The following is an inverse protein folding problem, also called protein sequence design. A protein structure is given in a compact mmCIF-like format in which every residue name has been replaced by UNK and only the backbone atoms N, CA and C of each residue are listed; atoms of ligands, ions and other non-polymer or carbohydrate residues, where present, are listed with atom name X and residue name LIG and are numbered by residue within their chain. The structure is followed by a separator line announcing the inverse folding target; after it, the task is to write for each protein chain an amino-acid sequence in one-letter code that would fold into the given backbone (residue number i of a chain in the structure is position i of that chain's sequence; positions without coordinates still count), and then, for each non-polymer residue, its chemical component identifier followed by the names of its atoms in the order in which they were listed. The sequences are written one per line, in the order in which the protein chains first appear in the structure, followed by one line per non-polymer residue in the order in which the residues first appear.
data_IF_934854925717
#
_entry.id   IF_934854925717
#
_cell.length_a   1.000
_cell.length_b   1.000
_cell.length_c   1.000
_cell.angle_alpha   90.00
_cell.angle_beta   90.00
_cell.angle_gamma   90.00
#
_symmetry.space_group_name_H-M   'P 1'
#
loop_
_entity.id
_entity.type
_entity.pdbx_description
1 polymer ?
#
# COMPACT_ATOMS: atom_id res chain seq x y z
N UNK A 1 49.10 12.14 -12.05
CA UNK A 1 48.60 12.37 -10.74
C UNK A 1 47.33 11.91 -10.68
N UNK A 2 46.42 10.70 -11.09
CA UNK A 2 45.54 10.58 -11.24
C UNK A 2 44.72 10.13 -9.51
N UNK A 3 43.82 11.35 -9.66
CA UNK A 3 43.07 10.85 -8.69
C UNK A 3 41.75 10.03 -8.60
N UNK A 4 42.00 9.20 -7.74
CA UNK A 4 40.45 8.24 -7.59
C UNK A 4 40.01 8.90 -7.28
N UNK A 5 38.58 8.80 -8.23
CA UNK A 5 37.31 9.22 -7.84
C UNK A 5 36.91 8.02 -6.78
N UNK A 6 36.37 8.12 -5.57
CA UNK A 6 36.07 7.14 -5.00
C UNK A 6 34.62 6.87 -5.58
N UNK A 7 34.82 5.56 -6.00
CA UNK A 7 33.41 4.76 -6.83
C UNK A 7 32.57 4.94 -5.84
N UNK A 8 31.32 6.11 -6.37
CA UNK A 8 30.18 6.27 -5.63
C UNK A 8 29.42 4.93 -5.15
N UNK A 9 29.40 5.00 -3.90
CA UNK A 9 28.63 3.94 -3.66
C UNK A 9 27.18 4.37 -3.61
N UNK A 10 26.15 3.45 -4.95
CA UNK A 10 24.84 3.82 -4.78
C UNK A 10 23.86 3.65 -3.66
N UNK A 11 24.57 2.74 -2.36
CA UNK A 11 23.75 2.45 -1.72
C UNK A 11 23.63 4.31 -0.47
N UNK A 12 24.80 4.24 -0.66
CA UNK A 12 24.59 5.55 0.56
C UNK A 12 23.95 7.05 -0.47
N UNK A 13 23.52 6.32 -2.02
CA UNK A 13 23.20 7.68 -2.52
C UNK A 13 21.75 7.80 -2.93
N UNK A 14 20.89 8.73 -2.30
CA UNK A 14 19.47 8.73 -2.59
C UNK A 14 18.94 9.97 -2.15
N UNK A 15 17.73 10.36 -2.50
CA UNK A 15 16.79 11.92 -2.38
C UNK A 15 15.15 11.51 -1.83
N UNK A 16 15.46 12.01 -0.27
CA UNK A 16 14.02 11.94 0.46
C UNK A 16 13.61 13.30 0.87
N UNK A 17 11.93 13.66 0.25
CA UNK A 17 11.34 14.77 0.87
C UNK A 17 10.38 14.12 0.56
N UNK A 18 9.35 14.26 2.41
CA UNK A 18 8.31 13.96 2.39
C UNK A 18 7.75 14.85 3.58
N UNK A 19 6.93 15.83 3.26
CA UNK A 19 6.58 17.05 3.84
C UNK A 19 5.23 16.48 4.82
N UNK A 20 4.91 15.31 4.80
CA UNK A 20 3.39 14.83 5.23
C UNK A 20 3.83 15.22 6.72
N UNK A 21 3.12 15.70 7.94
CA UNK A 21 3.04 16.01 9.05
C UNK A 21 2.11 14.68 9.65
N UNK A 22 3.01 13.77 10.30
CA UNK A 22 2.36 12.66 10.85
C UNK A 22 2.32 12.99 12.63
N UNK A 23 0.44 12.56 12.14
CA UNK A 23 0.35 12.67 13.76
C UNK A 23 -0.37 10.74 14.23
N UNK A 24 0.48 10.10 14.91
CA UNK A 24 0.84 8.84 14.96
C UNK A 24 0.52 8.34 17.03
N UNK A 25 -0.31 7.36 16.83
CA UNK A 25 -0.55 7.10 18.19
C UNK A 25 -1.77 7.29 18.90
N UNK A 26 -2.33 6.41 19.74
CA UNK A 26 -3.50 6.34 20.34
C UNK A 26 -4.02 7.31 21.11
N UNK A 27 -4.99 7.53 20.31
CA UNK A 27 -5.83 9.47 20.87
C UNK A 27 -5.23 10.32 20.21
N UNK A 28 -4.40 9.89 18.94
CA UNK A 28 -3.79 11.39 17.92
C UNK A 28 -4.39 11.97 17.54
N UNK A 29 -6.12 11.41 16.84
CA UNK A 29 -6.89 12.06 16.08
C UNK A 29 -7.35 13.78 17.08
N UNK A 30 -7.57 13.38 18.32
CA UNK A 30 -7.36 14.43 19.10
C UNK A 30 -6.51 15.57 19.21
N UNK A 31 -5.27 15.96 18.53
CA UNK A 31 -4.21 16.47 18.35
C UNK A 31 -4.86 17.30 16.95
N UNK A 32 -5.30 16.50 15.68
CA UNK A 32 -5.95 17.10 14.96
C UNK A 32 -6.74 19.09 14.73
N UNK A 33 -7.13 18.85 16.10
CA UNK A 33 -7.24 20.55 16.32
C UNK A 33 -6.22 21.36 16.48
N UNK A 34 -5.25 21.30 16.75
CA UNK A 34 -3.81 21.99 16.72
C UNK A 34 -3.55 22.25 15.74
N UNK A 35 -3.54 21.64 14.51
CA UNK A 35 -3.22 21.59 13.15
C UNK A 35 -3.64 22.79 12.55
N UNK A 36 -3.23 23.32 11.40
CA UNK A 36 -3.87 24.71 10.39
C UNK A 36 -3.88 23.43 9.20
N UNK A 37 -5.61 23.84 9.60
CA UNK A 37 -6.41 23.24 7.96
C UNK A 37 -5.66 24.18 7.13
N UNK A 38 -5.45 23.01 5.62
CA UNK A 38 -5.83 23.70 3.88
C UNK A 38 -6.34 24.16 3.80
N UNK A 39 -7.80 24.14 4.07
CA UNK A 39 -8.77 25.17 3.42
C UNK A 39 -9.73 24.91 4.42
N UNK A 40 -11.20 25.33 4.31
CA UNK A 40 -12.49 25.86 4.90
C UNK A 40 -13.84 25.26 4.53
N UNK A 41 -13.91 24.65 3.17
CA UNK A 41 -14.64 23.27 3.44
C UNK A 41 -14.23 22.16 2.47
N UNK A 42 -13.91 20.71 4.04
CA UNK A 42 -14.06 19.61 3.31
C UNK A 42 -15.63 18.39 2.26
N UNK A 43 -14.15 17.80 1.66
CA UNK A 43 -14.74 16.57 1.28
C UNK A 43 -14.77 15.29 2.57
N UNK A 44 -15.23 14.78 3.39
CA UNK A 44 -15.15 13.67 4.11
C UNK A 44 -15.06 12.48 3.18
N UNK A 45 -14.25 11.85 2.21
CA UNK A 45 -14.19 10.66 1.67
C UNK A 45 -14.41 9.77 2.39
N UNK A 46 -15.09 8.91 2.28
CA UNK A 46 -15.15 7.37 3.66
C UNK A 46 -15.52 6.33 2.56
N UNK A 47 -15.43 4.94 2.39
CA UNK A 47 -16.10 3.76 2.39
C UNK A 47 -17.66 3.73 2.21
N UNK A 48 -18.03 2.59 1.46
CA UNK A 48 -19.55 2.58 1.20
C UNK A 48 -19.89 1.50 2.89
N UNK A 49 -19.17 0.81 3.64
CA UNK A 49 -19.14 0.39 4.71
C UNK A 49 -19.36 0.96 5.79
N UNK A 50 -19.52 0.50 6.98
CA UNK A 50 -19.83 1.03 8.21
C UNK A 50 -18.61 0.91 9.14
N UNK A 51 -17.38 0.47 9.04
CA UNK A 51 -15.85 0.68 9.28
C UNK A 51 -15.60 1.86 10.25
N UNK A 52 -15.47 2.70 9.73
CA UNK A 52 -15.36 4.31 10.12
C UNK A 52 -16.38 4.97 11.34
N UNK A 53 -17.94 4.03 11.29
CA UNK A 53 -18.37 4.23 12.36
C UNK A 53 -18.33 3.54 13.54
N UNK A 54 -17.72 2.03 13.06
CA UNK A 54 -17.97 0.89 14.19
C UNK A 54 -16.62 1.10 14.61
N UNK A 55 -15.70 1.69 14.14
CA UNK A 55 -14.36 2.25 15.10
C UNK A 55 -14.25 3.39 15.76
N UNK A 56 -15.68 4.20 15.75
CA UNK A 56 -15.85 5.65 16.04
C UNK A 56 -14.53 6.46 15.69
N UNK A 57 -14.03 6.24 14.66
CA UNK A 57 -13.24 7.13 13.49
C UNK A 57 -13.88 8.31 13.13
N UNK A 58 -15.41 8.32 12.62
CA UNK A 58 -16.09 9.00 12.20
C UNK A 58 -16.82 9.87 13.24
N UNK A 59 -17.38 9.88 14.44
CA UNK A 59 -17.66 10.53 15.97
C UNK A 59 -16.62 11.21 15.86
N UNK A 60 -15.33 11.25 16.23
CA UNK A 60 -14.04 11.66 16.71
C UNK A 60 -13.58 12.42 15.64
N UNK A 61 -13.77 11.83 14.00
CA UNK A 61 -13.42 12.77 13.28
C UNK A 61 -13.78 14.17 13.31
N UNK A 62 -15.31 14.10 12.78
CA UNK A 62 -16.28 15.12 12.63
C UNK A 62 -16.34 15.79 14.28
N UNK A 63 -16.06 15.58 15.16
CA UNK A 63 -15.78 16.65 16.08
C UNK A 63 -14.40 17.09 16.39
N UNK A 64 -13.71 17.07 15.97
CA UNK A 64 -12.52 17.82 15.49
C UNK A 64 -13.40 19.19 14.19
N UNK A 65 -13.46 18.32 12.98
CA UNK A 65 -13.74 19.51 12.13
C UNK A 65 -14.72 20.54 12.71
N UNK A 66 -15.99 19.86 13.84
CA UNK A 66 -16.78 21.09 14.18
C UNK A 66 -16.14 22.00 15.32
N UNK A 67 -14.63 21.36 15.87
CA UNK A 67 -13.81 22.30 16.67
C UNK A 67 -13.36 22.92 16.11
N UNK A 68 -12.61 23.08 14.89
CA UNK A 68 -12.15 23.76 14.09
C UNK A 68 -13.05 24.69 13.21
N UNK A 69 -14.24 24.25 13.09
CA UNK A 69 -15.19 25.08 12.02
C UNK A 69 -14.95 24.86 11.04
N UNK A 70 -14.55 23.75 10.59
CA UNK A 70 -14.85 23.46 8.92
C UNK A 70 -15.95 22.88 8.81
N UNK A 71 -16.46 23.23 7.67
CA UNK A 71 -17.37 23.42 6.92
C UNK A 71 -17.13 21.89 6.21
N UNK A 72 -18.16 20.52 6.06
CA UNK A 72 -17.78 19.59 5.09
C UNK A 72 -19.00 18.59 4.75
N UNK A 73 -19.06 18.14 3.58
CA UNK A 73 -19.87 17.14 3.01
C UNK A 73 -19.42 16.17 2.53
N UNK A 74 -20.02 14.91 2.53
CA UNK A 74 -19.58 13.42 2.71
C UNK A 74 -20.11 13.01 1.49
N UNK A 75 -18.79 11.72 1.15
CA UNK A 75 -18.82 10.98 0.14
C UNK A 75 -18.64 9.86 0.64
N UNK A 76 -19.51 8.67 0.54
CA UNK A 76 -19.54 7.56 1.56
C UNK A 76 -19.61 6.35 0.27
N UNK A 77 -19.03 6.07 -1.04
CA UNK A 77 -19.11 5.85 -1.86
C UNK A 77 -18.19 4.76 -1.95
N UNK A 78 -16.78 4.91 -2.14
CA UNK A 78 -15.68 4.13 -2.21
C UNK A 78 -16.02 2.70 -1.29
N UNK A 79 -14.77 1.92 -2.27
CA UNK A 79 -15.03 0.09 -2.40
C UNK A 79 -13.91 -0.59 -2.14
N UNK A 80 -13.40 -1.60 -1.91
CA UNK A 80 -12.66 -2.07 -1.95
C UNK A 80 -12.15 -2.16 -3.60
N UNK A 81 -10.64 -2.41 -3.73
CA UNK A 81 -9.98 -1.61 -5.20
C UNK A 81 -10.82 -0.88 -6.34
N UNK A 82 -10.74 0.57 -5.52
CA UNK A 82 -11.40 2.12 -6.12
C UNK A 82 -11.31 1.98 -7.50
N UNK A 83 -12.43 1.92 -8.00
CA UNK A 83 -12.87 2.56 -9.67
C UNK A 83 -12.32 3.76 -9.81
N UNK A 84 -12.12 3.87 -11.15
CA UNK A 84 -11.71 5.40 -12.11
C UNK A 84 -13.51 5.78 -12.34
N UNK A 85 -14.42 5.08 -12.09
CA UNK A 85 -15.65 6.06 -12.02
C UNK A 85 -15.73 6.70 -10.81
N UNK A 86 -16.38 5.93 -9.98
CA UNK A 86 -16.18 5.93 -8.44
C UNK A 86 -15.20 7.63 -7.80
N UNK A 87 -14.01 7.39 -8.59
CA UNK A 87 -13.11 8.45 -7.97
C UNK A 87 -13.41 9.87 -9.24
N UNK A 88 -13.86 9.71 -10.19
CA UNK A 88 -14.65 10.32 -11.08
C UNK A 88 -15.67 11.24 -10.71
N UNK A 89 -16.87 10.62 -10.15
CA UNK A 89 -18.17 11.16 -9.34
C UNK A 89 -17.31 11.30 -8.20
N UNK A 90 -16.90 11.08 -7.67
CA UNK A 90 -16.42 11.79 -6.14
C UNK A 90 -15.46 13.15 -6.54
N UNK A 91 -14.48 13.16 -7.25
CA UNK A 91 -14.01 14.40 -7.98
C UNK A 91 -15.41 15.77 -8.27
N UNK A 92 -16.24 15.17 -9.09
CA UNK A 92 -17.29 15.82 -9.33
C UNK A 92 -18.34 16.80 -8.43
N UNK A 93 -18.43 15.68 -7.61
CA UNK A 93 -19.07 15.66 -6.14
C UNK A 93 -18.27 16.57 -5.60
N UNK A 94 -17.20 16.65 -5.27
CA UNK A 94 -16.22 17.91 -4.35
C UNK A 94 -16.26 19.11 -4.98
N UNK A 95 -16.32 19.24 -6.73
CA UNK A 95 -16.44 20.25 -7.14
C UNK A 95 -17.44 21.17 -7.53
N UNK A 96 -18.56 20.40 -7.30
CA UNK A 96 -19.90 21.03 -7.55
C UNK A 96 -20.29 21.65 -6.13
N UNK A 97 -20.02 20.75 -5.08
CA UNK A 97 -20.55 21.22 -3.21
C UNK A 97 -18.75 22.36 -3.20
N UNK A 98 -18.30 22.81 -4.26
CA UNK A 98 -16.99 23.66 -3.38
C UNK A 98 -15.79 23.70 -2.52
N UNK A 99 -15.79 22.16 -2.30
CA UNK A 99 -14.78 21.77 -1.71
C UNK A 99 -13.67 22.37 -1.83
N UNK A 100 -12.79 22.89 -0.90
CA UNK A 100 -11.34 23.34 -0.75
C UNK A 100 -10.13 22.62 -0.68
N UNK A 101 -10.84 21.18 0.19
CA UNK A 101 -9.30 20.27 0.81
C UNK A 101 -10.22 18.87 1.25
N UNK A 102 -9.76 17.34 0.55
CA UNK A 102 -9.85 16.41 1.25
C UNK A 102 -9.49 15.60 2.23
N UNK A 103 -10.63 15.37 3.21
CA UNK A 103 -10.55 14.59 4.41
C UNK A 103 -10.82 13.17 4.15
N UNK A 104 -9.97 12.06 3.98
CA UNK A 104 -9.87 10.81 3.23
C UNK A 104 -9.84 10.25 4.96
N UNK A 105 -11.08 9.75 5.19
CA UNK A 105 -11.51 8.37 6.83
C UNK A 105 -11.83 7.29 5.96
N UNK A 106 -10.76 6.26 6.05
CA UNK A 106 -10.64 4.96 6.11
C UNK A 106 -9.43 4.00 5.80
N UNK A 107 -9.67 3.01 5.11
CA UNK A 107 -8.85 2.23 5.04
C UNK A 107 -7.97 2.57 3.58
N UNK A 108 -6.52 1.67 3.15
CA UNK A 108 -6.39 1.83 1.54
C UNK A 108 -6.97 2.27 0.52
N UNK A 109 -8.70 1.71 0.55
CA UNK A 109 -8.88 1.85 -0.98
C UNK A 109 -9.64 3.18 -0.84
N UNK A 110 -9.78 3.94 0.65
CA UNK A 110 -10.16 5.16 0.65
C UNK A 110 -8.81 6.55 0.46
N UNK A 111 -7.63 6.11 1.20
CA UNK A 111 -6.56 7.20 1.10
C UNK A 111 -6.10 6.85 -0.59
N UNK A 112 -6.50 5.90 -1.22
CA UNK A 112 -5.82 6.18 -2.39
C UNK A 112 -6.77 6.74 -3.66
N UNK A 113 -7.89 6.48 -3.23
CA UNK A 113 -9.06 7.09 -4.07
C UNK A 113 -9.18 8.49 -3.70
N UNK A 114 -8.37 9.00 -2.67
CA UNK A 114 -8.41 10.27 -2.37
C UNK A 114 -7.22 10.92 -3.39
N UNK A 115 -6.23 10.26 -3.57
CA UNK A 115 -5.14 10.70 -4.60
C UNK A 115 -6.31 11.38 -6.00
N UNK A 116 -7.00 10.72 -6.37
CA UNK A 116 -7.37 10.33 -7.71
C UNK A 116 -8.44 11.98 -8.03
N UNK A 117 -9.23 11.96 -7.08
CA UNK A 117 -10.13 12.55 -6.49
C UNK A 117 -9.78 13.72 -6.07
N UNK A 118 -9.06 14.09 -5.71
CA UNK A 118 -7.97 14.95 -5.42
C UNK A 118 -7.61 16.08 -6.95
N UNK A 119 -7.17 14.97 -7.84
CA UNK A 119 -7.20 15.48 -9.21
C UNK A 119 -8.24 15.72 -10.16
N UNK A 120 -9.15 15.08 -9.66
CA UNK A 120 -10.50 15.25 -10.61
C UNK A 120 -11.72 16.22 -9.95
N UNK A 121 -11.12 16.42 -9.06
CA UNK A 121 -11.88 18.07 -8.64
C UNK A 121 -11.37 19.46 -9.26
N UNK A 122 -10.05 18.99 -9.81
CA UNK A 122 -9.62 20.27 -10.09
C UNK A 122 -9.44 20.22 -11.63
N UNK A 123 -9.17 19.00 -12.22
CA UNK A 123 -8.57 19.09 -13.57
C UNK A 123 -9.69 18.64 -14.89
N UNK A 124 -9.93 18.40 -15.88
CA UNK A 124 -10.65 18.25 -16.51
C UNK A 124 -10.28 16.70 -17.36
N UNK A 125 -11.41 15.88 -18.70
CA UNK A 125 -11.27 14.98 -18.64
C UNK A 125 -11.49 13.73 -17.89
N UNK A 126 -10.78 12.25 -18.18
CA UNK A 126 -11.05 11.44 -17.52
C UNK A 126 -9.91 11.12 -16.65
N UNK A 127 -9.88 10.47 -15.38
CA UNK A 127 -9.02 9.61 -14.33
C UNK A 127 -8.10 8.95 -15.89
N UNK A 128 -8.11 8.22 -16.48
CA UNK A 128 -7.69 7.27 -17.12
C UNK A 128 -6.62 8.25 -17.91
N UNK A 129 -6.84 9.26 -18.17
CA UNK A 129 -6.11 10.21 -19.23
C UNK A 129 -4.48 10.55 -18.26
N UNK A 130 -4.30 10.84 -17.06
CA UNK A 130 -3.73 11.12 -16.80
C UNK A 130 -3.01 9.87 -16.09
N UNK A 131 -3.64 8.38 -16.16
CA UNK A 131 -2.54 7.46 -15.89
C UNK A 131 -1.53 7.16 -16.61
N UNK A 132 -0.65 6.91 -15.80
CA UNK A 132 0.87 6.17 -17.04
C UNK A 132 0.71 4.19 -16.44
N UNK A 133 1.02 3.98 -17.96
CA UNK A 133 0.67 2.50 -17.49
C UNK A 133 -0.83 1.96 -18.45
N UNK A 134 -0.55 0.39 -19.13
CA UNK A 134 -1.46 0.22 -19.52
C UNK A 134 -2.32 0.96 -20.68
N UNK A 135 -3.96 1.47 -20.23
CA UNK A 135 -4.26 1.88 -21.12
C UNK A 135 -4.50 3.53 -21.40
N UNK A 136 -3.70 3.90 -20.02
CA UNK A 136 -3.47 5.57 -19.39
C UNK A 136 -2.98 6.19 -20.98
N UNK A 137 -3.47 7.58 -20.61
CA UNK A 137 -2.68 8.61 -21.78
C UNK A 137 -1.64 9.30 -21.24
N UNK A 138 -1.41 8.88 -19.76
CA UNK A 138 -0.02 10.21 -19.03
C UNK A 138 -0.03 11.49 -19.46
N UNK A 139 -1.36 12.15 -19.59
CA UNK A 139 -1.12 13.51 -19.90
C UNK A 139 -0.99 14.07 -18.48
N UNK A 140 -0.29 14.88 -18.41
CA UNK A 140 -0.17 15.95 -17.07
C UNK A 140 -1.26 16.25 -16.51
N UNK A 141 -0.92 16.08 -15.77
CA UNK A 141 -2.12 17.07 -14.50
C UNK A 141 -1.92 18.75 -14.82
N UNK A 142 -2.53 19.88 -14.59
CA UNK A 142 -2.27 21.06 -15.24
C UNK A 142 -2.33 21.46 -13.80
N UNK A 143 -4.09 21.18 -13.19
CA UNK A 143 -4.31 22.20 -12.48
C UNK A 143 -3.81 21.40 -10.81
N UNK A 144 -3.40 22.21 -9.82
CA UNK A 144 -3.05 21.87 -8.41
C UNK A 144 -4.14 21.30 -7.79
N UNK A 145 -3.65 19.53 -7.11
CA UNK A 145 -4.98 18.57 -6.33
C UNK A 145 -5.41 19.68 -5.71
N UNK A 146 -6.35 19.11 -5.17
CA UNK A 146 -6.83 19.43 -3.81
C UNK A 146 -5.88 19.15 -3.07
N UNK A 147 -5.59 19.91 -1.30
CA UNK A 147 -5.49 19.60 -0.21
C UNK A 147 -5.85 17.92 0.12
N UNK A 148 -5.08 17.18 0.77
CA UNK A 148 -5.52 15.67 1.36
C UNK A 148 -5.13 15.96 2.94
N UNK A 149 -5.80 15.52 3.81
CA UNK A 149 -5.62 14.77 5.17
C UNK A 149 -6.03 13.04 4.70
N UNK A 150 -5.07 12.80 5.67
CA UNK A 150 -5.37 11.43 5.84
C UNK A 150 -6.26 10.98 7.27
N UNK A 151 -6.95 10.24 7.46
CA UNK A 151 -7.06 9.45 8.78
C UNK A 151 -7.20 8.04 8.23
N UNK A 152 -6.52 7.32 8.91
CA UNK A 152 -6.29 5.47 8.97
C UNK A 152 -6.63 4.95 9.50
N UNK A 153 -7.59 3.94 8.96
CA UNK A 153 -8.58 2.79 10.22
C UNK A 153 -8.27 1.50 9.81
N UNK A 154 -6.73 1.10 8.95
CA UNK A 154 -6.33 0.19 8.59
C UNK A 154 -4.96 0.05 8.67
N UNK A 155 -4.62 -0.99 8.59
CA UNK A 155 -2.22 -0.94 8.64
C UNK A 155 -2.06 -1.92 7.69
N UNK A 156 -1.55 -2.15 6.52
CA UNK A 156 -1.46 -2.32 5.82
C UNK A 156 -0.51 -1.58 4.19
N UNK A 157 -1.43 -0.49 3.43
CA UNK A 157 -1.03 0.14 2.38
C UNK A 157 0.47 1.45 2.61
N UNK A 158 0.24 1.85 3.86
CA UNK A 158 1.23 3.42 3.85
C UNK A 158 0.51 4.22 3.17
N UNK A 159 -0.44 4.38 2.64
CA UNK A 159 -0.91 5.30 1.77
C UNK A 159 -0.93 6.96 2.14
N UNK A 160 -1.34 6.81 4.01
CA UNK A 160 -1.03 7.78 4.51
C UNK A 160 -0.25 9.11 4.25
N UNK A 161 1.14 7.69 3.87
CA UNK A 161 2.70 8.83 4.15
C UNK A 161 2.95 9.05 2.62
N UNK A 162 2.55 8.78 1.64
CA UNK A 162 2.90 8.98 0.18
C UNK A 162 1.81 9.53 -0.91
N UNK A 163 1.86 9.81 -2.14
CA UNK A 163 1.45 10.42 -3.04
C UNK A 163 0.74 9.44 -3.79
N UNK A 164 0.77 8.01 -3.34
CA UNK A 164 0.36 7.59 -4.76
C UNK A 164 -1.12 6.94 -4.38
N UNK A 165 -1.88 6.22 -5.21
CA UNK A 165 -2.90 5.84 -5.22
C UNK A 165 -3.46 4.58 -6.15
N UNK A 166 -3.83 3.65 -6.11
CA UNK A 166 -4.07 2.25 -6.63
C UNK A 166 -5.47 2.15 -7.14
N UNK A 167 -5.49 2.62 -8.30
CA UNK A 167 -6.86 2.43 -9.61
C UNK A 167 -7.06 1.85 -9.79
N UNK A 168 -8.29 0.96 -10.19
CA UNK A 168 -8.86 -0.32 -10.83
C UNK A 168 -9.92 0.83 -12.36
N UNK A 169 -9.30 0.32 -13.62
CA UNK A 169 -10.63 0.03 -14.83
C UNK A 169 -11.12 -1.27 -15.18
N UNK A 170 -12.68 -1.20 -14.12
CA UNK A 170 -13.21 -2.46 -14.44
C UNK A 170 -13.63 -2.73 -16.33
N UNK A 171 -13.64 -2.04 -17.29
CA UNK A 171 -13.94 -2.02 -18.62
C UNK A 171 -12.49 -2.79 -19.16
N UNK A 172 -11.37 -2.69 -18.65
CA UNK A 172 -10.07 -3.50 -19.19
C UNK A 172 -9.21 -3.99 -18.37
N UNK A 173 -9.69 -4.52 -17.70
CA UNK A 173 -9.25 -5.29 -15.94
C UNK A 173 -7.86 -4.52 -15.63
N UNK A 174 -7.63 -3.63 -15.56
CA UNK A 174 -6.62 -2.80 -15.47
C UNK A 174 -6.67 -2.73 -13.64
N UNK A 175 -5.40 -2.55 -12.81
CA UNK A 175 -5.44 -2.39 -11.82
C UNK A 175 -4.04 -1.27 -12.13
N UNK A 176 -3.75 0.13 -11.75
CA UNK A 176 -3.00 0.17 -11.87
C UNK A 176 -2.09 1.60 -10.43
N UNK A 177 -1.17 1.49 -9.99
CA UNK A 177 -0.34 3.08 -9.20
C UNK A 177 -0.69 4.27 -10.32
N UNK A 178 -1.74 5.46 -9.98
CA UNK A 178 -1.69 6.68 -10.01
C UNK A 178 -1.32 7.34 -8.94
N UNK A 179 0.04 8.42 -9.20
CA UNK A 179 0.82 9.21 -8.39
C UNK A 179 0.50 10.77 -9.10
N UNK A 180 0.91 11.47 -7.78
CA UNK A 180 1.13 12.92 -7.89
C UNK A 180 1.58 13.63 -6.93
N UNK A 181 2.80 14.20 -7.19
CA UNK A 181 3.81 14.32 -6.36
C UNK A 181 3.22 15.66 -5.51
N UNK A 182 1.93 16.40 -5.58
CA UNK A 182 1.51 17.42 -5.29
C UNK A 182 0.23 17.01 -4.44
N UNK A 183 -0.14 15.70 -4.28
CA UNK A 183 -1.32 14.64 -3.62
C UNK A 183 -0.71 14.21 -2.41
N UNK A 184 0.89 14.47 -2.02
CA UNK A 184 1.43 14.12 -0.52
C UNK A 184 -0.25 14.37 0.53
N UNK A 185 -0.29 13.99 1.20
CA UNK A 185 -1.19 13.83 2.64
C UNK A 185 -0.30 15.30 3.32
N UNK A 186 -1.19 16.35 3.36
CA UNK A 186 -0.49 17.46 4.39
C UNK A 186 -0.62 17.02 5.89
N UNK A 187 -1.44 16.28 6.03
CA UNK A 187 -1.39 16.37 7.40
C UNK A 187 -2.18 14.97 7.45
N UNK A 188 -1.24 13.54 8.01
CA UNK A 188 -1.80 11.87 7.81
C UNK A 188 -1.92 11.73 9.78
N UNK A 189 -2.90 11.35 10.14
CA UNK A 189 -3.06 10.33 11.51
C UNK A 189 -3.60 8.96 11.28
N UNK A 190 -2.74 8.74 12.57
CA UNK A 190 -2.70 6.84 12.42
C UNK A 190 -2.91 6.65 14.13
N UNK A 191 -4.40 6.68 14.12
CA UNK A 191 -4.79 5.92 15.54
C UNK A 191 -4.93 5.34 15.51
N UNK A 192 -4.42 4.02 15.97
CA UNK A 192 -4.76 2.43 16.18
C UNK A 192 -5.61 2.36 16.82
N UNK A 193 -6.24 2.76 17.83
CA UNK A 193 -7.41 2.73 18.67
C UNK A 193 -8.41 2.53 17.25
N UNK A 194 -8.41 3.06 16.36
CA UNK A 194 -9.53 2.92 14.95
C UNK A 194 -8.98 1.37 14.16
N UNK A 195 -8.35 0.95 14.48
CA UNK A 195 -7.99 -0.20 14.00
C UNK A 195 -8.43 -1.53 14.97
N UNK A 196 -8.70 -1.40 16.28
CA UNK A 196 -9.12 -2.28 16.84
C UNK A 196 -10.62 -3.30 16.87
N UNK A 197 -11.48 -2.66 15.60
CA UNK A 197 -12.31 -3.49 15.06
C UNK A 197 -12.19 -4.32 14.06
N UNK A 198 -11.05 -4.14 13.08
CA UNK A 198 -10.76 -4.81 12.00
C UNK A 198 -10.79 -6.60 12.30
N UNK A 199 -11.54 -6.81 11.33
CA UNK A 199 -11.48 -8.51 11.81
C UNK A 199 -9.80 -9.18 11.98
N UNK A 200 -10.15 -10.00 12.61
CA UNK A 200 -8.48 -11.37 12.57
C UNK A 200 -7.81 -11.49 10.55
N UNK A 201 -8.85 -12.08 10.38
CA UNK A 201 -8.58 -12.23 8.18
C UNK A 201 -8.36 -10.74 7.93
N UNK A 202 -8.65 -9.79 7.87
CA UNK A 202 -8.28 -8.40 7.27
C UNK A 202 -7.23 -8.03 8.12
N UNK A 203 -6.66 -8.17 9.23
CA UNK A 203 -5.65 -7.63 10.79
C UNK A 203 -4.54 -8.57 9.55
N UNK A 204 -4.94 -9.55 9.40
CA UNK A 204 -3.90 -10.48 8.74
C UNK A 204 -3.19 -10.13 7.21
N UNK A 205 -4.37 -9.89 6.09
CA UNK A 205 -3.89 -9.57 5.09
C UNK A 205 -3.20 -8.21 4.92
N UNK A 206 -3.78 -7.26 6.00
CA UNK A 206 -3.29 -5.50 5.65
C UNK A 206 -1.68 -5.82 6.53
N UNK A 207 -1.44 -6.67 7.27
CA UNK A 207 -0.36 -6.92 8.13
C UNK A 207 0.87 -7.60 7.38
N UNK A 208 0.34 -8.58 6.39
CA UNK A 208 0.86 -9.59 5.03
C UNK A 208 1.16 -8.32 4.06
N UNK A 209 0.23 -7.20 3.49
CA UNK A 209 0.36 -5.88 2.50
C UNK A 209 1.32 -5.12 3.03
N UNK A 210 1.51 -4.88 4.52
CA UNK A 210 2.46 -3.87 4.78
C UNK A 210 4.12 -4.51 4.72
N UNK A 211 3.60 -5.93 5.19
CA UNK A 211 5.38 -7.06 5.33
C UNK A 211 5.97 -7.04 4.13
N UNK A 212 5.17 -7.42 2.96
CA UNK A 212 5.33 -7.47 1.61
C UNK A 212 5.95 -6.09 0.88
N UNK A 213 5.46 -4.67 1.06
CA UNK A 213 6.11 -3.47 0.70
C UNK A 213 7.48 -3.50 1.52
N UNK A 214 8.10 -3.77 2.69
CA UNK A 214 8.88 -3.79 3.09
C UNK A 214 10.52 -5.28 2.40
N UNK A 215 9.61 -6.17 1.80
CA UNK A 215 10.52 -7.64 1.49
C UNK A 215 10.67 -6.53 0.20
N UNK A 216 9.66 -6.59 -0.90
CA UNK A 216 10.38 -5.96 -2.24
C UNK A 216 11.19 -4.50 -1.98
N UNK A 217 10.75 -4.09 -1.17
CA UNK A 217 11.70 -2.78 -1.25
C UNK A 217 13.13 -3.08 -0.71
N UNK A 218 13.51 -4.19 0.06
CA UNK A 218 14.50 -5.32 0.15
C UNK A 218 15.22 -5.28 -0.94
N UNK A 219 14.21 -6.30 -1.39
CA UNK A 219 14.68 -7.08 -2.73
C UNK A 219 15.22 -5.86 -4.09
N UNK A 220 14.77 -4.42 -3.98
CA UNK A 220 15.13 -3.66 -4.68
C UNK A 220 16.46 -3.49 -5.92
N UNK A 221 16.86 -3.10 -6.83
CA UNK A 221 18.17 -2.61 -7.20
C UNK A 221 18.08 -1.07 -6.86
N UNK A 222 16.64 -0.01 -6.16
CA UNK A 222 17.11 0.89 -6.13
C UNK A 222 17.18 0.96 -4.02
N UNK A 223 17.18 -0.36 -3.36
CA UNK A 223 17.52 -0.11 -2.06
C UNK A 223 18.76 0.44 -1.83
N UNK A 224 18.31 1.55 -0.72
CA UNK A 224 19.71 2.21 -0.12
C UNK A 224 19.63 2.19 1.63
N UNK A 225 20.44 2.72 2.23
CA UNK A 225 21.20 3.05 3.53
C UNK A 225 19.49 3.08 4.60
N UNK A 226 18.98 3.78 4.24
CA UNK A 226 17.62 4.52 4.91
C UNK A 226 16.43 3.52 4.47
N UNK A 227 16.10 2.99 3.43
CA UNK A 227 15.04 2.31 2.82
C UNK A 227 15.32 0.69 3.71
N UNK A 228 16.65 0.18 3.63
CA UNK A 228 17.18 -0.54 4.36
C UNK A 228 16.52 -0.84 5.91
N UNK A 229 17.20 -0.05 6.32
CA UNK A 229 17.23 0.37 8.10
C UNK A 229 15.36 0.52 8.48
N UNK A 230 14.83 1.34 7.77
CA UNK A 230 13.54 1.47 8.03
C UNK A 230 12.75 -0.31 7.66
N UNK A 231 13.33 -0.89 6.28
CA UNK A 231 12.57 -2.37 5.87
C UNK A 231 12.75 -2.76 7.30
N UNK A 232 13.80 -3.43 7.46
CA UNK A 232 14.06 -4.11 8.50
C UNK A 232 13.42 -4.53 9.98
N UNK A 233 13.47 -2.78 10.53
CA UNK A 233 13.00 -2.51 11.48
C UNK A 233 11.37 -2.98 11.31
N UNK A 234 10.67 -2.42 10.54
CA UNK A 234 9.10 -2.87 10.43
C UNK A 234 9.13 -4.49 10.00
N UNK A 235 9.86 -4.89 9.38
CA UNK A 235 9.66 -6.52 9.27
C UNK A 235 9.84 -7.24 10.46
N UNK A 236 10.63 -6.70 11.37
CA UNK A 236 10.87 -7.47 12.91
C UNK A 236 9.38 -7.21 13.47
N UNK A 237 9.07 -5.80 13.95
CA UNK A 237 7.82 -5.17 14.45
C UNK A 237 6.63 -6.05 13.98
N UNK A 238 6.23 -6.20 12.58
CA UNK A 238 5.26 -6.83 11.60
C UNK A 238 5.87 -8.72 12.30
N UNK A 239 6.21 -9.04 12.33
CA UNK A 239 6.51 -10.63 12.39
C UNK A 239 6.15 -10.75 14.12
N UNK A 240 6.59 -10.07 14.98
CA UNK A 240 6.60 -10.14 16.57
C UNK A 240 5.12 -10.25 16.82
N UNK A 241 4.54 -8.79 16.12
CA UNK A 241 3.03 -8.12 16.68
C UNK A 241 1.61 -8.53 15.79
N UNK A 242 2.59 -8.69 14.50
CA UNK A 242 1.06 -9.37 13.54
C UNK A 242 0.30 -10.40 13.99
N UNK A 243 0.87 -11.49 14.74
CA UNK A 243 -0.20 -12.84 15.09
C UNK A 243 -0.55 -12.41 16.30
N UNK A 244 -0.03 -11.50 17.66
CA UNK A 244 -1.03 -10.57 18.64
C UNK A 244 -2.00 -9.96 18.13
N UNK A 245 -1.65 -9.60 17.38
CA UNK A 245 -2.86 -8.43 16.65
C UNK A 245 -4.12 -9.45 16.31
N UNK A 246 -3.67 -10.58 15.28
CA UNK A 246 -4.31 -11.57 14.82
C UNK A 246 -5.43 -12.40 15.83
N UNK A 247 -4.73 -12.14 16.91
CA UNK A 247 -5.30 -13.41 17.80
C UNK A 247 -6.18 -12.72 18.95
N UNK A 248 -5.80 -11.05 19.05
CA UNK A 248 -6.53 -10.19 19.54
C UNK A 248 -6.58 -8.78 19.46
N UNK A 249 -7.70 -9.09 18.57
CA UNK A 249 -7.73 -7.23 18.02
C UNK A 249 -7.82 -6.48 18.72
N UNK A 250 -8.28 -6.53 20.24
CA UNK A 250 -7.86 -5.34 21.13
C UNK A 250 -6.61 -4.90 21.46
N UNK A 251 -5.81 -5.96 21.50
CA UNK A 251 -4.56 -5.92 21.77
C UNK A 251 -3.58 -4.36 21.24
N UNK A 252 -3.81 -3.17 21.80
CA UNK A 252 -3.59 -1.92 21.62
C UNK A 252 -2.06 -1.69 20.77
N UNK A 253 -1.32 -2.46 21.91
CA UNK A 253 0.17 -2.47 21.50
C UNK A 253 0.87 -3.10 20.12
N UNK A 254 -0.07 -4.29 19.89
CA UNK A 254 0.06 -5.10 18.91
C UNK A 254 -0.43 -4.22 17.87
N UNK A 255 -1.83 -3.30 17.54
CA UNK A 255 -1.98 -2.76 16.91
C UNK A 255 -1.06 -1.44 16.54
N UNK A 256 -0.74 -0.95 17.46
CA UNK A 256 0.36 0.37 17.17
C UNK A 256 1.34 -0.51 16.32
N UNK A 257 2.09 -1.38 16.87
CA UNK A 257 3.63 -1.94 16.12
C UNK A 257 2.96 -2.35 14.63
N UNK A 258 1.49 -3.58 14.14
CA UNK A 258 1.31 -2.88 12.85
C UNK A 258 1.02 -1.94 12.36
N UNK A 259 0.41 -1.37 13.00
CA UNK A 259 0.71 0.59 12.47
C UNK A 259 2.09 0.78 12.33
N UNK A 260 2.47 0.65 13.12
CA UNK A 260 3.79 1.34 12.40
C UNK A 260 4.44 0.78 11.58
N UNK A 261 4.37 -0.24 11.41
CA UNK A 261 4.93 -1.11 10.02
C UNK A 261 4.62 -0.86 8.72
N UNK A 262 2.96 -0.44 8.98
CA UNK A 262 2.23 0.08 7.36
C UNK A 262 2.67 1.78 6.87
N UNK A 263 2.85 2.35 8.27
CA UNK A 263 3.18 3.60 8.31
C UNK A 263 4.42 3.66 7.59
N UNK A 264 5.33 3.06 7.53
CA UNK A 264 6.74 3.08 7.12
C UNK A 264 7.12 2.20 5.97
N UNK A 265 5.87 1.52 5.90
CA UNK A 265 5.79 1.20 4.08
C UNK A 265 5.48 2.34 3.26
N UNK A 266 4.71 3.17 3.50
CA UNK A 266 4.51 4.61 2.79
C UNK A 266 5.84 5.33 2.88
N UNK A 267 6.74 5.38 3.66
CA UNK A 267 8.10 5.88 3.28
C UNK A 267 9.08 5.32 2.38
N UNK A 268 8.68 4.07 2.97
CA UNK A 268 10.02 3.25 2.34
C UNK A 268 9.57 2.97 0.81
N UNK A 269 8.49 3.27 -0.11
CA UNK A 269 8.48 3.27 -0.97
C UNK A 269 8.25 4.63 -1.60
N UNK A 270 8.72 5.49 -0.90
CA UNK A 270 9.40 6.62 -1.66
C UNK A 270 11.04 7.00 -1.88
N UNK A 271 11.43 5.83 -1.28
CA UNK A 271 12.62 5.97 -0.57
C UNK A 271 13.36 5.02 -1.96
N UNK A 272 12.42 4.01 -2.29
CA UNK A 272 12.79 2.67 -2.97
C UNK A 272 11.53 2.28 -3.75
N UNK A 273 11.71 1.66 -5.26
CA UNK A 273 10.69 0.52 -6.18
C UNK A 273 10.52 -0.66 -5.30
N UNK A 274 9.35 -0.61 -5.65
CA UNK A 274 8.62 -2.34 -5.26
C UNK A 274 9.48 -2.93 -6.54
N UNK A 275 9.04 -4.66 -6.32
CA UNK A 275 9.38 -5.10 -6.93
C UNK A 275 7.88 -5.53 -7.61
N UNK A 276 8.26 -6.79 -8.39
CA UNK A 276 6.78 -7.30 -9.52
C UNK A 276 5.90 -7.83 -8.72
N UNK A 277 5.80 -8.60 -7.58
CA UNK A 277 5.09 -8.77 -6.60
C UNK A 277 3.54 -8.64 -6.45
N UNK A 278 3.51 -7.27 -6.43
CA UNK A 278 2.11 -6.22 -5.88
C UNK A 278 1.95 -5.87 -7.74
N UNK A 279 2.96 -5.65 -8.81
CA UNK A 279 2.47 -5.67 -9.69
C UNK A 279 1.17 -7.14 -10.44
N UNK A 280 1.81 -8.38 -10.11
CA UNK A 280 1.13 -9.76 -9.84
C UNK A 280 0.10 -9.45 -9.22
N UNK A 281 -0.05 -9.34 -8.13
CA UNK A 281 -1.18 -9.16 -7.48
C UNK A 281 -1.95 -8.19 -7.81
N UNK A 282 -1.81 -7.37 -8.40
CA UNK A 282 -2.57 -6.02 -9.16
C UNK A 282 -3.26 -7.03 -10.08
N UNK A 283 -2.96 -7.59 -11.00
CA UNK A 283 -3.41 -8.49 -12.26
C UNK A 283 -4.19 -9.31 -11.50
N UNK A 284 -4.23 -10.02 -10.52
CA UNK A 284 -5.11 -11.26 -9.75
C UNK A 284 -6.87 -10.14 -9.43
N UNK A 285 -5.97 -9.00 -9.07
CA UNK A 285 -7.88 -8.68 -8.20
C UNK A 285 -8.17 -7.77 -9.10
N UNK A 286 -7.26 -7.49 -10.47
CA UNK A 286 -8.54 -6.57 -11.48
C UNK A 286 -9.17 -7.65 -12.20
N UNK A 287 -8.56 -8.83 -12.45
CA UNK A 287 -9.34 -9.98 -12.56
C UNK A 287 -10.66 -10.60 -12.08
N UNK A 288 -10.38 -10.80 -11.22
CA UNK A 288 -11.39 -11.22 -9.46
C UNK A 288 -11.27 -10.40 -8.87
N UNK A 289 -12.59 -9.33 -8.62
CA UNK A 289 -12.51 -8.29 -7.75
C UNK A 289 -13.23 -9.15 -6.27
N UNK A 290 -13.28 -10.07 -6.35
CA UNK A 290 -13.87 -10.62 -4.82
C UNK A 290 -12.34 -10.57 -4.19
N UNK A 291 -11.24 -10.92 -4.78
CA UNK A 291 -9.50 -11.47 -4.21
C UNK A 291 -9.57 -9.38 -3.46
N UNK A 292 -9.26 -10.34 -2.01
CA UNK A 292 -8.55 -8.77 -0.99
C UNK A 292 -7.05 -9.07 -1.39
N UNK A 293 -6.97 -8.06 -1.83
CA UNK A 293 -4.96 -7.31 -2.16
C UNK A 293 -3.74 -8.37 -1.20
N UNK A 294 -4.04 -8.53 0.31
CA UNK A 294 -3.25 -8.92 1.01
C UNK A 294 -3.29 -10.36 0.48
N UNK A 295 -4.06 -11.33 0.80
CA UNK A 295 -4.60 -12.31 0.08
C UNK A 295 -4.00 -12.89 -1.32
N UNK A 296 -4.12 -11.76 -2.01
CA UNK A 296 -3.40 -12.15 -3.18
C UNK A 296 -1.89 -12.49 -3.21
N UNK A 297 -1.60 -11.20 -2.71
CA UNK A 297 0.43 -11.48 -2.02
C UNK A 297 0.84 -12.39 -1.68
N UNK A 298 -0.12 -12.93 -0.44
CA UNK A 298 0.37 -13.89 0.46
C UNK A 298 0.34 -15.33 -0.37
N UNK A 299 -0.28 -15.59 -1.31
CA UNK A 299 -0.59 -16.98 -1.91
C UNK A 299 0.27 -17.00 -2.85
N UNK A 300 0.72 -15.99 -3.74
CA UNK A 300 2.17 -15.80 -4.62
C UNK A 300 3.60 -15.76 -3.76
N UNK A 301 3.64 -15.36 -2.50
CA UNK A 301 4.43 -14.81 -1.74
C UNK A 301 5.79 -15.95 -1.70
N UNK A 302 5.89 -17.12 -1.82
CA UNK A 302 7.05 -18.20 -1.21
C UNK A 302 7.12 -18.71 -2.76
N UNK A 303 6.38 -18.99 -3.87
CA UNK A 303 6.84 -19.00 -4.83
C UNK A 303 8.03 -17.73 -5.77
N UNK A 304 7.13 -16.94 -5.40
CA UNK A 304 7.98 -15.25 -5.97
C UNK A 304 9.67 -15.51 -5.36
N UNK A 305 9.31 -15.56 -3.73
CA UNK A 305 11.06 -15.46 -3.68
C UNK A 305 11.70 -16.22 -3.26
N UNK A 306 11.11 -17.54 -3.46
CA UNK A 306 12.08 -19.27 -4.44
C UNK A 306 12.41 -18.74 -5.92
N UNK A 307 11.91 -17.78 -6.70
CA UNK A 307 12.45 -17.59 -8.02
C UNK A 307 13.98 -16.82 -7.59
N UNK A 308 13.70 -16.11 -6.69
CA UNK A 308 14.94 -14.60 -6.95
C UNK A 308 16.12 -16.01 -5.87
N UNK A 309 15.48 -16.40 -5.06
CA UNK A 309 16.67 -17.53 -4.09
C UNK A 309 17.04 -18.44 -5.20
N UNK A 310 16.50 -19.07 -5.98
CA UNK A 310 17.21 -20.11 -7.08
C UNK A 310 18.27 -19.61 -8.19
N UNK A 311 18.19 -18.39 -8.16
CA UNK A 311 18.99 -17.46 -9.19
C UNK A 311 19.83 -16.60 -8.35
N UNK A 312 19.65 -17.20 -6.89
CA UNK A 312 21.51 -16.19 -5.96
C UNK A 312 20.88 -14.77 -6.06
N UNK A 313 19.30 -13.83 -6.66
CA UNK A 313 19.44 -12.64 -7.31
C UNK A 313 19.74 -11.57 -6.11
N UNK A 314 19.74 -11.87 -4.81
CA UNK A 314 19.96 -10.79 -3.72
C UNK A 314 20.10 -11.34 -2.05
N UNK A 315 20.82 -12.60 -1.89
CA UNK A 315 20.90 -13.60 -1.09
C UNK A 315 20.77 -13.16 0.15
N UNK A 316 21.86 -12.07 0.32
CA UNK A 316 22.05 -10.82 1.48
C UNK A 316 21.02 -10.48 1.99
N UNK A 317 20.23 -9.94 1.28
CA UNK A 317 18.56 -9.31 1.77
C UNK A 317 17.80 -10.27 2.47
N UNK A 318 17.96 -11.33 1.36
CA UNK A 318 16.84 -12.76 2.12
C UNK A 318 17.44 -13.02 3.29
N UNK A 319 18.70 -13.51 4.04
CA UNK A 319 19.77 -13.69 4.98
C UNK A 319 19.01 -12.22 6.29
N UNK A 320 19.23 -11.37 5.36
CA UNK A 320 18.92 -10.16 6.55
C UNK A 320 17.31 -10.30 7.01
N UNK A 321 16.37 -10.22 6.17
CA UNK A 321 15.02 -10.64 6.36
C UNK A 321 14.92 -12.00 7.44
N UNK A 322 15.11 -12.45 7.25
CA UNK A 322 14.79 -13.69 7.76
C UNK A 322 15.81 -13.70 8.79
N UNK A 323 17.08 -13.10 9.32
CA UNK A 323 17.41 -12.50 11.11
C UNK A 323 16.02 -11.43 11.74
N UNK A 324 16.00 -10.16 10.95
CA UNK A 324 14.82 -9.50 11.09
C UNK A 324 13.10 -10.25 11.33
N UNK A 325 13.28 -11.28 11.33
CA UNK A 325 12.32 -12.46 11.74
C UNK A 325 12.27 -13.44 11.98
N UNK A 326 13.30 -12.92 13.08
CA UNK A 326 13.61 -14.09 14.19
C UNK A 326 14.09 -15.17 13.84
N UNK A 327 14.63 -15.28 12.78
CA UNK A 327 15.49 -16.60 12.50
C UNK A 327 16.61 -16.75 13.71
N UNK A 328 17.17 -18.32 13.87
CA UNK A 328 18.31 -17.89 14.44
C UNK A 328 19.38 -18.25 13.71
N UNK A 329 20.44 -17.51 13.71
CA UNK A 329 21.53 -17.38 12.81
C UNK A 329 21.23 -17.74 11.69
N UNK A 330 20.84 -17.20 10.62
CA UNK A 330 19.95 -17.12 9.53
C UNK A 330 21.41 -17.61 8.64
N UNK A 331 21.65 -18.67 7.68
CA UNK A 331 23.15 -19.11 7.02
C UNK A 331 22.79 -19.11 5.52
N UNK A 332 21.54 -19.34 4.97
CA UNK A 332 20.74 -19.40 3.82
C UNK A 332 19.57 -18.43 3.57
N UNK A 333 19.17 -17.97 2.25
CA UNK A 333 18.55 -17.41 1.98
C UNK A 333 16.95 -17.99 2.13
N UNK A 334 17.09 -19.56 1.96
CA UNK A 334 15.94 -20.10 2.37
C UNK A 334 15.47 -20.19 4.01
N UNK A 335 15.86 -19.63 4.77
CA UNK A 335 15.60 -19.33 5.97
C UNK A 335 14.31 -18.33 6.10
N UNK A 336 14.53 -17.20 5.04
CA UNK A 336 13.44 -16.43 5.25
C UNK A 336 12.26 -17.21 4.39
N UNK A 337 12.14 -18.04 3.59
CA UNK A 337 10.93 -18.42 3.29
C UNK A 337 10.34 -19.55 4.70
N UNK A 338 11.52 -20.12 5.52
CA UNK A 338 10.69 -20.81 6.75
C UNK A 338 10.29 -20.21 7.25
N UNK A 339 10.49 -18.55 7.67
CA UNK A 339 10.11 -17.98 8.84
C UNK A 339 8.90 -16.69 7.82
N UNK A 340 8.81 -16.91 6.92
CA UNK A 340 7.33 -16.17 6.48
C UNK A 340 6.42 -17.24 6.54
N UNK A 341 6.39 -18.61 6.10
CA UNK A 341 5.70 -19.82 6.20
C UNK A 341 5.23 -20.03 7.66
N UNK A 342 5.98 -20.07 8.79
CA UNK A 342 5.91 -19.79 9.61
C UNK A 342 4.85 -18.47 10.38
N UNK A 343 5.41 -17.49 9.67
CA UNK A 343 4.29 -15.75 10.05
C UNK A 343 2.65 -16.57 9.36
N UNK A 344 3.00 -16.91 8.11
CA UNK A 344 1.70 -17.43 7.61
C UNK A 344 0.73 -18.43 8.35
N UNK A 345 1.73 -19.25 9.33
CA UNK A 345 0.51 -19.98 9.94
C UNK A 345 0.29 -19.08 11.18
N UNK A 346 0.87 -18.65 11.45
CA UNK A 346 0.84 -17.84 13.21
C UNK A 346 -0.67 -17.35 12.90
N UNK A 347 -0.64 -16.54 11.86
CA UNK A 347 -2.03 -16.10 11.31
C UNK A 347 -3.34 -16.36 10.52
N UNK A 348 -3.07 -17.66 10.48
CA UNK A 348 -3.58 -18.77 10.12
C UNK A 348 -4.40 -18.56 8.55
N UNK A 349 -3.46 -17.81 8.10
CA UNK A 349 -3.16 -17.63 6.73
C UNK A 349 -2.51 -18.16 5.24
N UNK A 350 -1.94 -19.47 5.96
CA UNK A 350 -1.75 -20.37 5.20
C UNK A 350 -2.13 -21.48 4.26
N UNK A 351 -3.50 -21.41 4.51
CA UNK A 351 -4.36 -22.55 3.64
C UNK A 351 -5.25 -21.35 2.55
N UNK A 352 -4.74 -20.31 2.04
CA UNK A 352 -5.28 -19.44 1.39
C UNK A 352 -5.06 -20.03 -0.25
N UNK A 353 -6.07 -20.47 -0.84
CA UNK A 353 -6.00 -21.08 -2.39
C UNK A 353 -6.70 -19.92 -3.40
N UNK A 354 -5.71 -20.09 -4.33
CA UNK A 354 -6.54 -19.14 -5.86
C UNK A 354 -7.74 -20.27 -6.17
N UNK A 355 -8.48 -21.13 -6.23
CA UNK A 355 -9.52 -21.78 -6.67
C UNK A 355 -10.25 -21.66 -5.42
N UNK A 356 -10.09 -20.75 -4.55
CA UNK A 356 -11.30 -20.21 -3.54
C UNK A 356 -11.93 -19.25 -3.91
N UNK A 357 -11.11 -18.07 -5.21
CA UNK A 357 -11.54 -16.84 -5.76
C UNK A 357 -11.80 -16.85 -7.41
N UNK A 358 -11.88 -18.59 -7.49
CA UNK A 358 -12.21 -18.72 -8.95
C UNK A 358 -11.35 -18.33 -9.74
N UNK A 359 -9.99 -18.39 -9.72
CA UNK A 359 -8.85 -18.66 -10.86
C UNK A 359 -8.73 -20.15 -11.15
N UNK A 360 -8.46 -20.16 -12.57
CA UNK A 360 -7.77 -21.10 -13.23
C UNK A 360 -6.44 -21.53 -13.52
N UNK A 361 -5.68 -22.62 -13.83
CA UNK A 361 -4.60 -22.31 -14.12
C UNK A 361 -4.28 -21.87 -15.46
N UNK A 362 -5.54 -22.13 -16.51
CA UNK A 362 -5.12 -21.67 -18.44
C UNK A 362 -5.42 -20.31 -18.12
N UNK A 363 -5.72 -19.17 -16.93
CA UNK A 363 -5.78 -17.66 -16.80
C UNK A 363 -3.94 -17.38 -16.65
N UNK A 364 -3.09 -18.50 -16.02
CA UNK A 364 -1.66 -17.65 -15.31
C UNK A 364 -0.85 -16.86 -16.42
N UNK A 365 -0.75 -17.08 -17.85
CA UNK A 365 -0.33 -16.47 -19.07
C UNK A 365 -1.26 -15.17 -18.98
N UNK A 366 -1.95 -15.01 -19.15
CA UNK A 366 -2.99 -13.44 -19.32
C UNK A 366 -2.96 -12.88 -18.09
N UNK A 367 -2.50 -13.23 -16.48
CA UNK A 367 -2.19 -12.82 -15.59
C UNK A 367 -0.63 -12.40 -15.79
N UNK A 368 0.05 -12.68 -16.20
CA UNK A 368 1.80 -12.38 -16.56
C UNK A 368 1.39 -11.09 -17.40
N UNK A 369 0.78 -11.38 -18.49
CA UNK A 369 0.77 -10.57 -19.73
C UNK A 369 -0.02 -8.83 -19.53
N UNK A 370 -0.68 -9.30 -18.24
CA UNK A 370 -1.62 -8.44 -17.76
C UNK A 370 -0.84 -7.28 -16.94
N UNK A 371 0.25 -7.71 -15.70
CA UNK A 371 1.20 -7.64 -14.37
C UNK A 371 2.16 -6.41 -15.98
N UNK A 372 2.84 -7.36 -16.57
CA UNK A 372 3.45 -6.74 -17.43
C UNK A 372 2.97 -5.38 -17.78
N UNK A 373 1.84 -4.96 -19.19
CA UNK A 373 1.48 -4.41 -19.32
C UNK A 373 1.26 -3.26 -18.74
N UNK A 374 0.36 -3.42 -17.23
CA UNK A 374 0.04 -2.61 -16.72
C UNK A 374 0.76 -1.72 -15.62
N UNK A 375 2.02 -2.99 -15.10
CA UNK A 375 2.96 -1.98 -14.06
C UNK A 375 4.25 -2.53 -14.27
N UNK A 376 4.43 -2.86 -15.66
CA UNK A 376 5.95 -2.69 -15.94
C UNK A 376 7.10 -2.48 -15.60
N UNK A 377 6.92 -1.00 -14.91
CA UNK A 377 7.91 -0.51 -14.31
C UNK A 377 8.62 -0.93 -13.12
N UNK A 378 7.89 -1.44 -12.29
CA UNK A 378 8.40 -2.39 -10.99
C UNK A 378 8.80 -3.84 -11.53
N UNK A 379 9.04 -4.08 -12.97
CA UNK A 379 9.95 -5.40 -13.19
C UNK A 379 11.28 -4.61 -13.60
N UNK A 380 11.54 -3.43 -13.97
CA UNK A 380 12.78 -2.98 -14.02
C UNK A 380 13.89 -3.24 -12.28
N UNK A 381 13.02 -2.79 -11.41
CA UNK A 381 13.63 -2.57 -9.96
C UNK A 381 14.18 -4.31 -9.38
N UNK A 382 13.43 -5.30 -10.51
CA UNK A 382 13.91 -6.68 -9.56
C UNK A 382 15.29 -6.85 -9.93
N UNK A 383 15.75 -7.96 -8.80
CA UNK A 383 17.01 -7.98 -8.58
C UNK A 383 17.92 -8.51 -9.46
N UNK A 384 16.97 -9.55 -10.69
CA UNK A 384 17.53 -9.89 -11.77
C UNK A 384 16.36 -9.90 -12.85
N UNK A 385 16.73 -10.59 -14.16
CA UNK A 385 15.30 -10.05 -14.81
C UNK A 385 14.37 -11.62 -14.84
N UNK A 386 13.10 -11.06 -15.79
CA UNK A 386 11.86 -11.99 -15.07
C UNK A 386 11.27 -11.86 -16.19
N UNK A 387 11.07 -13.22 -17.18
CA UNK A 387 10.13 -13.20 -18.15
C UNK A 387 8.61 -13.48 -18.16
N UNK A 388 7.83 -13.05 -19.00
CA UNK A 388 5.91 -13.56 -18.83
C UNK A 388 6.25 -14.84 -18.72
N UNK A 389 6.90 -15.87 -18.60
CA UNK A 389 6.86 -17.00 -18.58
C UNK A 389 7.37 -17.43 -17.12
N UNK A 390 8.12 -16.66 -16.69
CA UNK A 390 9.02 -16.63 -15.21
C UNK A 390 7.63 -16.63 -14.67
N UNK A 391 6.48 -15.55 -15.20
CA UNK A 391 5.30 -14.90 -14.17
C UNK A 391 4.52 -15.73 -13.68
N UNK A 392 4.33 -16.42 -15.35
CA UNK A 392 3.40 -17.32 -15.15
C UNK A 392 3.56 -18.80 -14.29
N UNK A 393 4.82 -18.75 -14.38
CA UNK A 393 5.32 -19.98 -13.56
C UNK A 393 5.27 -19.92 -12.41
N UNK A 394 4.84 -18.71 -12.06
CA UNK A 394 5.22 -18.20 -10.41
C UNK A 394 3.96 -18.61 -9.87
N UNK A 395 2.91 -17.85 -10.60
CA UNK A 395 1.05 -18.35 -10.89
C UNK A 395 0.72 -19.68 -10.78
N UNK A 396 1.48 -20.36 -11.48
CA UNK A 396 0.92 -21.88 -12.15
C UNK A 396 1.38 -22.75 -10.39
N UNK A 397 2.58 -22.45 -9.89
CA UNK A 397 3.18 -23.21 -9.00
C UNK A 397 2.36 -22.96 -7.34
N UNK A 398 2.12 -21.40 -7.48
CA UNK A 398 1.03 -21.21 -6.55
C UNK A 398 -0.06 -21.57 -6.20
N UNK A 399 -0.61 -22.04 -7.44
CA UNK A 399 -2.05 -22.78 -7.90
C UNK A 399 -2.20 -23.58 -6.75
N UNK A 400 -3.26 -23.58 -6.04
CA UNK A 400 -3.83 -24.33 -5.00
C UNK A 400 -5.44 -24.50 -5.05
#
# INVERSE_FOLDING_TARGET
MFRRYHMFNPKYSFKFNNPTKLLFGAGMIGRLRREKMPGTKALLLMSRGRSAHVSGAYDKTVEQLQRLKVDFVEFAGIMENPSMEICEKAGEFAKAEGCDFIVALGGGAVLDASVAVAVMATNPGRLWDYVVGGTGKAQPVICDPLPIITIATSSGTGSEMNEIGVISNDTTHEKIGFANPKCKPVIAVVDPTFMLTVPPAYTAYQGFDALFHHVEAMMSRSLNVLSEAIALSAISDINEYLPKAVADGSDIEAREHVAYGSTMAGITMQLTSLVAQHSMEHAMSAHHRNLQHGAGLIMISREFAQFFIDRHACDDQFIKMAEAMGAPAPASPQDFIDALEKLKKACGVDNLKMSDYGFTKDECMELALNARATMGGLYLANPCEMTDEDVAGIFEKSFR
#
